data_IF_224633579132
#
_entry.id   IF_224633579132
#
_cell.length_a   1.000
_cell.length_b   1.000
_cell.length_c   1.000
_cell.angle_alpha   90.00
_cell.angle_beta   90.00
_cell.angle_gamma   90.00
#
_symmetry.space_group_name_H-M   'P 1'
#
loop_
_entity.id
_entity.type
_entity.pdbx_description
1 polymer ?
#
# COMPACT_ATOMS: atom_id res chain seq x y z
N UNK A 1 18.19 10.42 -16.47
CA UNK A 1 18.71 10.14 -15.46
C UNK A 1 18.33 9.27 -14.20
N UNK A 2 18.58 7.89 -14.40
CA UNK A 2 17.98 6.84 -13.80
C UNK A 2 18.54 7.04 -12.04
N UNK A 3 17.35 7.81 -11.48
CA UNK A 3 17.65 8.17 -9.81
C UNK A 3 17.38 6.24 -8.78
N UNK A 4 18.89 6.10 -8.90
CA UNK A 4 19.35 4.65 -7.96
C UNK A 4 18.16 4.76 -6.34
N UNK A 5 17.43 4.62 -6.55
CA UNK A 5 16.56 4.86 -5.25
C UNK A 5 17.50 4.48 -4.28
N UNK A 6 18.38 3.18 -3.76
CA UNK A 6 19.15 2.76 -2.95
C UNK A 6 20.38 3.55 -2.56
N UNK A 7 20.32 4.65 -3.74
CA UNK A 7 21.40 5.74 -3.42
C UNK A 7 21.13 6.65 -2.19
N UNK A 8 19.82 6.90 -2.03
CA UNK A 8 19.68 7.77 -1.03
C UNK A 8 18.80 7.08 0.65
N UNK A 9 18.75 6.01 0.63
CA UNK A 9 18.34 5.47 1.65
C UNK A 9 19.32 4.92 2.19
N UNK A 10 20.35 5.05 3.34
CA UNK A 10 21.16 4.50 4.13
C UNK A 10 20.59 4.40 5.37
N UNK A 11 20.55 3.14 5.54
CA UNK A 11 20.37 1.70 7.00
C UNK A 11 21.15 0.72 6.70
N UNK A 12 21.42 0.00 8.11
CA UNK A 12 22.55 -0.71 8.22
C UNK A 12 21.41 -2.22 8.09
N UNK A 13 19.92 -2.01 9.33
CA UNK A 13 18.88 -2.78 9.22
C UNK A 13 17.61 -2.30 8.90
N UNK A 14 16.54 -3.26 8.98
CA UNK A 14 15.31 -3.06 8.46
C UNK A 14 14.60 -2.42 10.10
N UNK A 15 15.16 -2.66 10.68
CA UNK A 15 14.63 -1.78 12.08
C UNK A 15 14.83 -0.14 12.12
N UNK A 16 15.72 0.35 11.23
CA UNK A 16 16.03 1.70 10.95
C UNK A 16 14.49 1.93 10.30
N UNK A 17 14.11 1.12 9.61
CA UNK A 17 12.86 1.26 8.37
C UNK A 17 11.66 1.96 9.31
N UNK A 18 11.17 3.13 9.53
CA UNK A 18 9.62 3.61 9.73
C UNK A 18 8.92 2.74 8.84
N UNK A 19 8.29 2.27 9.44
CA UNK A 19 6.73 1.54 8.57
C UNK A 19 5.43 1.93 9.16
N UNK A 20 4.64 2.63 7.94
CA UNK A 20 3.50 3.60 8.43
C UNK A 20 2.60 2.80 9.72
N UNK A 21 2.06 3.80 10.55
CA UNK A 21 0.69 3.36 11.11
C UNK A 21 -0.23 2.64 10.30
N UNK A 22 -0.95 3.60 9.28
CA UNK A 22 -2.17 3.16 8.52
C UNK A 22 -1.44 2.13 8.11
N UNK A 23 -2.51 1.18 7.96
CA UNK A 23 -2.73 -0.18 6.77
C UNK A 23 -2.53 0.72 5.48
N UNK A 24 -3.57 1.57 5.09
CA UNK A 24 -3.54 1.82 3.79
C UNK A 24 -2.42 1.94 3.07
N UNK A 25 -1.33 2.81 3.84
CA UNK A 25 -0.20 3.44 3.13
C UNK A 25 0.94 2.34 3.37
N UNK A 26 0.76 1.12 3.62
CA UNK A 26 1.49 0.13 3.72
C UNK A 26 1.08 -0.52 2.57
N UNK A 27 0.53 -0.78 1.37
CA UNK A 27 0.42 -0.84 0.34
C UNK A 27 1.13 -0.57 -0.84
N UNK A 28 2.00 -1.50 -1.34
CA UNK A 28 2.97 -0.73 -2.12
C UNK A 28 2.73 -1.60 -3.78
N UNK A 29 2.70 -0.58 -4.92
CA UNK A 29 2.89 -0.51 -6.35
C UNK A 29 0.84 -0.66 -6.27
N UNK A 30 0.09 -0.27 -5.93
CA UNK A 30 -1.36 -0.38 -6.14
C UNK A 30 -1.88 0.71 -5.98
N UNK A 31 -1.18 2.38 -6.37
CA UNK A 31 -2.13 3.28 -6.26
C UNK A 31 -3.40 3.66 -6.80
N UNK A 32 -3.63 3.21 -7.43
CA UNK A 32 -5.06 2.80 -8.32
C UNK A 32 -6.35 2.61 -7.23
N UNK A 33 -5.76 1.17 -6.80
CA UNK A 33 -6.66 0.23 -6.06
C UNK A 33 -6.77 1.44 -4.45
N UNK A 34 -5.98 1.83 -4.17
CA UNK A 34 -5.25 2.68 -2.84
C UNK A 34 -6.85 4.18 -2.86
N UNK A 35 -6.53 4.52 -3.63
CA UNK A 35 -7.32 6.02 -4.38
C UNK A 35 -8.87 5.35 -4.20
N UNK A 36 -9.32 4.44 -4.98
CA UNK A 36 -10.99 3.54 -5.03
C UNK A 36 -10.98 3.27 -3.77
N UNK A 37 -10.26 2.76 -2.81
CA UNK A 37 -10.73 2.22 -1.54
C UNK A 37 -11.02 3.35 -0.54
N UNK A 38 -9.94 4.22 -0.53
CA UNK A 38 -10.61 5.48 -0.14
C UNK A 38 -11.58 6.44 -0.60
N UNK A 39 -11.82 6.52 -1.33
CA UNK A 39 -13.16 6.86 -2.10
C UNK A 39 -14.22 6.14 -2.10
N UNK A 40 -14.43 4.69 -1.65
CA UNK A 40 -15.46 3.87 -1.36
C UNK A 40 -15.73 3.98 0.15
N UNK A 41 -14.81 3.78 0.74
CA UNK A 41 -14.66 4.14 2.87
C UNK A 41 -15.29 5.42 2.54
N UNK A 42 -14.94 6.26 2.33
CA UNK A 42 -15.24 7.74 2.42
C UNK A 42 -17.24 7.58 2.45
N UNK A 43 -17.35 6.97 0.76
CA UNK A 43 -19.11 6.82 0.34
C UNK A 43 -19.88 6.23 1.25
N UNK A 44 -19.09 4.60 1.81
CA UNK A 44 -19.40 3.37 2.25
C UNK A 44 -20.45 2.53 1.09
N UNK A 45 -19.28 2.15 -0.01
CA UNK A 45 -19.86 1.19 -1.08
C UNK A 45 -19.09 0.25 -0.97
N UNK A 46 -19.54 -0.82 -1.31
CA UNK A 46 -19.17 -2.30 -1.22
C UNK A 46 -18.04 -2.06 -2.44
N UNK A 47 -16.93 -3.11 -2.27
CA UNK A 47 -15.96 -3.42 -3.05
C UNK A 47 -15.82 -4.83 -3.52
N UNK A 48 -15.30 -5.25 -5.00
CA UNK A 48 -15.21 -6.09 -5.10
C UNK A 48 -13.54 -6.19 -5.58
N UNK A 49 -12.54 -7.15 -4.74
CA UNK A 49 -11.11 -7.10 -5.06
C UNK A 49 -10.79 -8.55 -5.56
N UNK A 50 -10.58 -8.42 -7.65
CA UNK A 50 -10.26 -9.20 -8.45
C UNK A 50 -8.51 -9.41 -8.66
N UNK A 51 -7.86 -10.34 -8.25
CA UNK A 51 -6.43 -10.37 -8.95
C UNK A 51 -6.07 -11.99 -8.03
N UNK A 52 -4.71 -11.94 -8.41
CA UNK A 52 -4.12 -14.00 -8.25
C UNK A 52 -4.01 -13.66 -6.62
N UNK A 53 -3.59 -14.90 -6.12
CA UNK A 53 -3.30 -15.29 -4.59
C UNK A 53 -1.74 -14.11 -4.27
N UNK A 54 -2.00 -13.60 -3.13
CA UNK A 54 -0.76 -13.51 -2.72
C UNK A 54 -0.64 -11.55 -2.94
N UNK A 55 -1.76 -11.35 -3.71
CA UNK A 55 -1.78 -9.72 -4.37
C UNK A 55 -2.05 -8.86 -3.65
N UNK A 56 -2.49 -8.85 -1.76
CA UNK A 56 -2.57 -7.73 -0.78
C UNK A 56 -3.97 -7.51 -0.93
N UNK A 57 -5.03 -8.43 -1.90
CA UNK A 57 -6.55 -8.09 -1.60
C UNK A 57 -7.28 -8.23 0.36
N UNK A 58 -6.68 -9.05 0.75
CA UNK A 58 -6.98 -8.77 2.22
C UNK A 58 -6.27 -8.04 2.74
N UNK A 59 -5.56 -7.57 2.63
CA UNK A 59 -5.00 -5.78 3.26
C UNK A 59 -5.40 -4.61 2.83
N UNK A 60 -5.97 -4.44 1.66
CA UNK A 60 -6.67 -3.74 1.18
C UNK A 60 -7.86 -3.50 1.39
N UNK A 61 -8.41 -4.43 1.59
CA UNK A 61 -9.95 -4.55 2.63
C UNK A 61 -10.11 -4.35 3.86
N UNK A 62 -9.06 -4.61 4.37
CA UNK A 62 -8.69 -4.61 6.08
C UNK A 62 -8.08 -3.12 6.00
N UNK A 63 -7.93 -2.25 5.31
CA UNK A 63 -7.36 -0.10 5.34
C UNK A 63 -9.20 0.05 4.71
N UNK A 64 -9.64 -0.29 4.36
CA UNK A 64 -10.82 0.21 3.79
C UNK A 64 -12.32 0.62 5.37
#
# INVERSE_FOLDING_TARGET
MKVNLLEKIKYKTTEEVKVPESLINQVIGQEDAVEIIVKAAKQKRHILLIGDPGTGKSMLGRAM
#
